data_IF_213675163045
#
_entry.id   IF_213675163045
#
_cell.length_a   1.000
_cell.length_b   1.000
_cell.length_c   1.000
_cell.angle_alpha   90.00
_cell.angle_beta   90.00
_cell.angle_gamma   90.00
#
_symmetry.space_group_name_H-M   'P 1'
#
loop_
_entity.id
_entity.type
_entity.pdbx_description
1 polymer ?
#
# COMPACT_ATOMS: atom_id res chain seq x y z
N UNK A 1 -6.38 -29.53 -1.87
CA UNK A 1 -6.86 -27.75 -3.20
C UNK A 1 -6.57 -27.01 -2.07
N UNK A 2 -5.98 -25.94 -2.57
CA UNK A 2 -5.80 -24.67 -1.73
C UNK A 2 -6.67 -23.61 -2.45
N UNK A 3 -7.73 -23.63 -1.93
CA UNK A 3 -8.74 -21.96 -1.90
C UNK A 3 -9.08 -21.25 -1.32
N UNK A 4 -8.95 -19.77 -2.29
CA UNK A 4 -8.66 -18.45 -1.22
C UNK A 4 -9.70 -18.28 -2.04
N UNK A 5 -10.05 -16.21 -1.35
CA UNK A 5 -10.77 -15.36 -1.03
C UNK A 5 -10.33 -13.99 -1.47
N UNK A 6 -11.04 -13.52 -2.52
CA UNK A 6 -10.27 -12.01 -2.61
C UNK A 6 -11.58 -11.34 -2.37
N UNK A 7 -11.09 -10.15 -1.92
CA UNK A 7 -12.25 -9.13 -1.86
C UNK A 7 -11.59 -7.81 -2.41
N UNK A 8 -12.36 -7.25 -2.96
CA UNK A 8 -11.94 -6.38 -3.44
C UNK A 8 -13.10 -5.28 -2.57
N UNK A 9 -12.82 -4.21 -2.18
CA UNK A 9 -13.50 -2.95 -0.85
C UNK A 9 -13.54 -1.96 -2.12
N UNK A 10 -14.71 -1.13 -2.13
CA UNK A 10 -14.30 0.11 -2.80
C UNK A 10 -15.42 1.07 -1.81
N UNK A 11 -15.61 2.34 -2.50
CA UNK A 11 -16.30 3.35 -1.43
C UNK A 11 -17.53 2.70 -1.41
N UNK A 12 -18.66 2.40 -2.56
CA UNK A 12 -20.33 1.71 -2.17
C UNK A 12 -20.10 0.24 -2.08
N UNK A 13 -19.18 -0.47 -2.76
CA UNK A 13 -19.60 -1.92 -3.18
C UNK A 13 -17.81 -2.63 -2.31
N UNK A 14 -18.77 -4.25 -2.38
CA UNK A 14 -17.61 -4.94 -1.47
C UNK A 14 -17.67 -6.19 -3.22
N UNK A 15 -16.87 -6.46 -3.88
CA UNK A 15 -16.75 -7.46 -4.56
C UNK A 15 -16.26 -9.00 -4.12
N UNK A 16 -16.85 -10.07 -3.73
CA UNK A 16 -15.72 -11.25 -3.48
C UNK A 16 -15.72 -12.05 -4.31
N UNK A 17 -14.64 -13.15 -4.57
CA UNK A 17 -14.26 -14.01 -5.48
C UNK A 17 -13.95 -15.36 -4.52
N UNK A 18 -14.39 -16.41 -4.61
CA UNK A 18 -13.77 -17.77 -4.13
C UNK A 18 -12.94 -18.33 -5.38
N UNK A 19 -12.06 -18.95 -5.45
CA UNK A 19 -10.99 -19.35 -6.38
C UNK A 19 -10.46 -20.86 -5.50
N UNK A 20 -10.14 -21.60 -6.60
CA UNK A 20 -9.15 -22.73 -6.21
C UNK A 20 -7.91 -22.65 -7.36
N UNK A 21 -6.93 -22.18 -7.19
CA UNK A 21 -5.76 -21.65 -7.97
C UNK A 21 -6.25 -20.48 -8.95
N UNK A 22 -6.49 -21.01 -10.41
CA UNK A 22 -6.44 -20.26 -11.30
C UNK A 22 -8.48 -20.12 -11.53
N UNK A 23 -8.71 -20.82 -10.99
CA UNK A 23 -10.28 -21.08 -11.35
C UNK A 23 -11.17 -20.39 -10.38
N UNK A 24 -11.91 -19.65 -11.13
CA UNK A 24 -13.12 -18.75 -10.36
C UNK A 24 -14.52 -19.67 -9.85
N UNK A 25 -14.78 -19.89 -8.30
CA UNK A 25 -16.11 -21.10 -8.67
C UNK A 25 -16.91 -20.16 -7.82
N UNK A 26 -16.83 -19.29 -7.19
CA UNK A 26 -17.87 -18.04 -6.58
C UNK A 26 -17.13 -16.59 -6.50
N UNK A 27 -18.77 -16.24 -7.10
CA UNK A 27 -18.37 -14.41 -6.94
C UNK A 27 -19.79 -13.58 -6.15
N UNK A 28 -19.45 -12.70 -5.77
CA UNK A 28 -20.45 -11.86 -5.32
C UNK A 28 -20.23 -10.77 -4.91
N UNK A 29 -21.58 -9.28 -5.53
CA UNK A 29 -20.88 -8.38 -5.41
C UNK A 29 -22.09 -7.58 -4.48
N UNK A 30 -21.53 -7.18 -3.17
CA UNK A 30 -22.86 -5.89 -2.49
C UNK A 30 -22.68 -5.06 -1.90
N UNK A 31 -23.29 -3.74 -2.36
CA UNK A 31 -23.42 -2.55 -1.48
C UNK A 31 -23.66 -2.26 -0.21
N UNK A 32 -22.80 -1.65 0.59
CA UNK A 32 -22.80 -1.81 1.68
C UNK A 32 -22.40 0.21 2.53
N UNK A 33 -23.48 -0.30 3.49
CA UNK A 33 -23.37 1.17 4.25
C UNK A 33 -22.58 0.86 5.37
N UNK A 34 -22.38 -0.29 6.31
CA UNK A 34 -21.65 -1.14 7.03
C UNK A 34 -20.84 -2.33 6.58
N UNK A 35 -19.47 -1.94 6.88
CA UNK A 35 -18.20 -2.50 6.16
C UNK A 35 -18.07 -4.02 6.76
N UNK A 36 -17.89 -4.15 7.86
CA UNK A 36 -18.08 -5.11 8.71
C UNK A 36 -19.78 -6.43 7.93
N UNK A 37 -20.53 -5.76 8.37
CA UNK A 37 -21.60 -6.16 8.23
C UNK A 37 -21.78 -7.11 6.31
N UNK A 38 -20.77 -6.21 5.35
CA UNK A 38 -21.07 -6.48 4.32
C UNK A 38 -19.83 -7.50 3.83
N UNK A 39 -19.14 -7.69 4.85
CA UNK A 39 -17.66 -8.84 4.40
C UNK A 39 -18.28 -9.80 5.16
N UNK A 40 -18.73 -10.10 6.03
CA UNK A 40 -19.61 -11.02 6.74
C UNK A 40 -21.13 -11.91 5.48
N UNK A 41 -21.44 -10.70 4.94
CA UNK A 41 -22.52 -11.27 3.76
C UNK A 41 -21.54 -11.58 2.79
N UNK A 42 -20.56 -11.16 2.69
CA UNK A 42 -20.05 -11.46 1.30
C UNK A 42 -19.11 -13.31 1.73
N UNK A 43 -18.47 -13.05 2.70
CA UNK A 43 -18.08 -14.47 2.42
C UNK A 43 -19.40 -15.78 2.92
N UNK A 44 -20.01 -15.16 3.87
CA UNK A 44 -21.50 -16.41 3.73
C UNK A 44 -21.99 -16.51 2.50
N UNK A 45 -22.39 -15.62 1.26
CA UNK A 45 -22.86 -16.00 0.48
C UNK A 45 -21.68 -16.62 -0.65
N UNK A 46 -20.33 -16.56 -0.92
CA UNK A 46 -19.37 -17.42 -1.60
C UNK A 46 -19.67 -18.24 -1.07
N UNK A 47 -18.98 -18.92 -0.10
CA UNK A 47 -19.63 -20.17 0.93
C UNK A 47 -21.03 -20.57 0.21
N UNK A 48 -22.33 -20.40 0.38
CA UNK A 48 -23.26 -21.32 0.84
C UNK A 48 -23.72 -20.91 -1.18
N UNK A 49 -22.56 -20.81 -2.02
CA UNK A 49 -22.83 -20.80 -3.29
C UNK A 49 -22.13 -22.42 -4.30
N UNK A 50 -21.30 -22.68 -2.78
CA UNK A 50 -20.03 -23.77 -2.63
C UNK A 50 -20.54 -25.03 -1.74
N UNK A 51 -19.98 -26.09 -1.69
CA UNK A 51 -19.89 -26.95 -0.97
C UNK A 51 -18.31 -27.44 -0.51
N UNK A 52 -17.81 -26.08 -0.40
CA UNK A 52 -16.36 -25.85 0.37
C UNK A 52 -16.57 -25.85 1.65
N UNK A 53 -15.27 -27.20 2.59
CA UNK A 53 -15.33 -26.82 3.62
C UNK A 53 -14.32 -25.49 4.06
N UNK A 54 -15.22 -24.76 4.46
CA UNK A 54 -14.22 -23.19 5.43
C UNK A 54 -13.14 -23.50 5.82
N UNK A 55 -12.17 -24.90 6.49
CA UNK A 55 -11.17 -25.32 6.59
C UNK A 55 -10.28 -25.28 5.26
N UNK A 56 -10.55 -25.63 4.48
CA UNK A 56 -10.06 -25.52 3.29
C UNK A 56 -9.70 -24.43 2.43
N UNK A 57 -9.67 -23.22 2.76
CA UNK A 57 -9.69 -21.57 2.49
C UNK A 57 -8.32 -21.53 3.21
N UNK A 58 -7.56 -21.36 2.42
CA UNK A 58 -5.92 -21.09 3.21
C UNK A 58 -5.22 -19.27 3.04
N UNK A 59 -6.25 -18.63 1.90
CA UNK A 59 -5.64 -17.39 1.82
C UNK A 59 -6.76 -16.64 1.78
N UNK A 60 -7.07 -15.47 2.42
CA UNK A 60 -7.80 -14.38 2.29
C UNK A 60 -6.84 -12.93 1.51
N UNK A 61 -7.45 -12.57 0.44
CA UNK A 61 -6.67 -11.53 -0.13
C UNK A 61 -7.88 -10.24 -0.18
N UNK A 62 -7.29 -9.03 0.93
CA UNK A 62 -7.71 -8.06 0.63
C UNK A 62 -7.14 -7.23 -0.12
N UNK A 63 -7.86 -6.66 -0.67
CA UNK A 63 -7.53 -5.46 -2.06
C UNK A 63 -8.23 -4.04 -1.85
N UNK A 64 -7.84 -2.87 -1.48
CA UNK A 64 -8.49 -2.15 -1.11
C UNK A 64 -7.90 -0.58 -0.43
N UNK A 65 -8.42 0.37 -0.88
CA UNK A 65 -7.47 1.78 -0.52
C UNK A 65 -8.15 2.38 0.49
N UNK A 66 -7.55 2.14 2.17
CA UNK A 66 -7.88 2.47 3.09
C UNK A 66 -7.87 4.17 3.24
N UNK A 67 -7.15 5.05 2.61
CA UNK A 67 -6.95 6.02 2.45
C UNK A 67 -8.57 6.54 2.01
N UNK A 68 -8.48 5.91 1.07
CA UNK A 68 -9.89 6.23 0.28
C UNK A 68 -11.02 5.84 1.27
N UNK A 69 -10.94 5.08 1.91
CA UNK A 69 -12.33 4.68 2.37
C UNK A 69 -11.99 5.27 4.00
N UNK A 70 -11.14 5.70 4.30
CA UNK A 70 -10.70 7.00 5.24
C UNK A 70 -11.51 8.36 4.84
N UNK A 71 -11.14 8.64 3.41
CA UNK A 71 -11.66 9.51 2.96
C UNK A 71 -13.12 10.17 2.59
N UNK A 72 -14.01 9.13 2.51
CA UNK A 72 -15.60 8.73 2.48
C UNK A 72 -16.08 8.65 3.92
N UNK A 73 -15.62 8.10 4.92
CA UNK A 73 -16.12 8.44 6.14
C UNK A 73 -16.42 6.75 6.32
N UNK A 74 -15.98 5.59 5.91
CA UNK A 74 -15.74 4.03 5.72
C UNK A 74 -14.97 3.80 6.95
N UNK A 75 -14.19 4.31 6.94
CA UNK A 75 -13.31 3.73 8.42
C UNK A 75 -13.53 4.84 9.38
N UNK A 76 -13.12 4.45 10.78
CA UNK A 76 -13.94 5.14 12.02
C UNK A 76 -12.28 6.12 12.11
N UNK A 77 -12.68 7.28 12.20
CA UNK A 77 -11.60 8.70 12.71
C UNK A 77 -11.26 8.30 14.14
N UNK A 78 -10.44 8.35 14.32
CA UNK A 78 -9.69 8.24 16.13
C UNK A 78 -8.90 9.61 16.11
N UNK A 79 -8.69 10.10 17.77
CA UNK A 79 -7.91 11.38 18.33
C UNK A 79 -6.95 10.83 17.98
N UNK A 80 -6.11 11.72 17.24
CA UNK A 80 -4.28 11.11 17.41
C UNK A 80 -3.75 12.43 18.12
N UNK A 81 -2.60 12.15 18.84
CA UNK A 81 -1.83 12.77 19.65
C UNK A 81 -0.64 12.87 18.62
N UNK A 82 0.33 13.85 18.69
CA UNK A 82 1.32 13.90 17.55
C UNK A 82 2.86 14.74 18.30
N UNK A 83 3.68 14.50 18.33
CA UNK A 83 4.80 14.92 18.39
C UNK A 83 5.64 15.26 17.63
N UNK A 84 6.24 16.66 17.76
CA UNK A 84 7.57 16.99 16.58
C UNK A 84 8.52 17.24 17.73
N UNK A 85 9.31 16.02 17.74
CA UNK A 85 10.63 16.27 18.30
C UNK A 85 11.58 17.08 17.82
N UNK A 86 11.91 18.02 18.24
CA UNK A 86 13.46 18.85 17.39
C UNK A 86 14.27 19.54 18.40
N UNK A 87 15.63 18.51 18.87
CA UNK A 87 16.30 19.10 19.86
C UNK A 87 17.42 20.04 19.34
N UNK A 88 17.43 20.84 20.40
CA UNK A 88 18.27 22.87 20.09
C UNK A 88 19.77 22.16 19.20
N UNK A 89 19.95 21.18 19.07
CA UNK A 89 21.46 21.08 17.79
C UNK A 89 20.87 21.17 16.67
N UNK A 90 19.54 21.00 16.16
CA UNK A 90 18.94 22.02 14.78
C UNK A 90 19.25 23.18 15.02
N UNK A 91 20.12 23.67 14.78
CA UNK A 91 20.11 25.49 14.57
C UNK A 91 19.74 26.09 13.15
N UNK A 92 19.20 25.33 12.52
CA UNK A 92 18.23 25.80 11.08
C UNK A 92 16.65 25.50 11.85
N UNK A 93 16.26 26.74 11.01
CA UNK A 93 14.74 27.19 10.87
C UNK A 93 13.99 25.52 11.16
N UNK A 94 13.35 25.61 11.93
CA UNK A 94 12.06 24.27 11.79
C UNK A 94 11.41 24.20 10.68
N UNK A 95 11.17 23.15 10.04
CA UNK A 95 10.17 23.42 8.86
C UNK A 95 8.79 23.84 9.03
N UNK A 96 8.97 25.55 8.54
CA UNK A 96 8.50 26.37 9.03
C UNK A 96 6.72 26.13 9.01
N UNK A 97 6.49 24.96 8.09
CA UNK A 97 5.05 24.69 7.40
C UNK A 97 4.60 23.50 8.12
N UNK A 98 3.59 23.38 8.73
CA UNK A 98 3.13 22.25 9.54
C UNK A 98 2.21 21.48 8.12
N UNK A 99 2.15 20.02 8.41
CA UNK A 99 1.16 19.47 7.50
C UNK A 99 0.09 19.71 7.39
N UNK A 100 -0.36 20.05 6.82
CA UNK A 100 -2.15 20.46 6.87
C UNK A 100 -3.18 19.64 7.59
N UNK A 101 -2.62 17.82 8.05
CA UNK A 101 -3.14 17.38 8.61
C UNK A 101 -2.47 17.91 10.35
N UNK A 102 -2.39 18.75 10.55
CA UNK A 102 -2.00 19.31 12.10
C UNK A 102 -3.58 19.82 12.83
N UNK A 103 -4.33 19.78 11.60
CA UNK A 103 -5.60 20.71 12.37
C UNK A 103 -6.38 19.45 12.42
N UNK A 104 -5.96 18.20 12.03
CA UNK A 104 -7.01 16.72 12.43
C UNK A 104 -6.77 16.01 13.43
N UNK A 105 -5.93 16.96 14.47
CA UNK A 105 -4.71 15.73 15.44
C UNK A 105 -4.58 17.06 16.58
N UNK A 106 -3.79 16.10 17.98
CA UNK A 106 -3.46 17.32 18.61
C UNK A 106 -2.13 17.47 18.49
N UNK A 107 -1.11 18.23 18.63
CA UNK A 107 0.14 18.70 18.12
C UNK A 107 1.05 19.50 19.36
N UNK A 108 1.92 18.96 19.40
CA UNK A 108 2.87 19.71 20.50
C UNK A 108 4.38 19.73 19.88
N UNK A 109 5.14 20.74 19.69
CA UNK A 109 7.26 20.56 19.15
C UNK A 109 7.50 20.96 21.02
N UNK A 110 8.60 19.98 20.52
CA UNK A 110 9.70 19.79 22.10
C UNK A 110 11.18 19.64 21.41
N UNK A 111 12.17 20.24 22.42
CA UNK A 111 13.23 19.95 21.75
C UNK A 111 14.09 19.20 22.73
N UNK A 112 13.50 18.63 24.06
CA UNK A 112 14.44 17.66 24.77
C UNK A 112 13.35 16.94 25.63
N UNK A 113 14.12 15.91 26.02
CA UNK A 113 13.73 14.60 26.76
C UNK A 113 12.30 14.76 28.04
N UNK A 114 12.82 16.28 28.54
CA UNK A 114 11.81 16.62 29.60
C UNK A 114 10.91 17.28 29.02
N UNK A 115 10.47 17.92 27.79
CA UNK A 115 9.62 18.75 27.49
C UNK A 115 8.69 17.61 26.60
N UNK A 116 9.59 16.02 25.94
CA UNK A 116 9.03 15.52 25.45
C UNK A 116 8.06 14.72 26.66
N UNK A 117 8.42 14.48 27.61
CA UNK A 117 7.67 13.52 28.62
C UNK A 117 6.78 14.75 29.20
N UNK A 118 6.20 16.46 29.16
CA UNK A 118 5.68 16.62 29.68
C UNK A 118 4.55 16.92 28.65
N UNK A 119 4.78 17.02 27.69
CA UNK A 119 4.25 16.61 26.22
C UNK A 119 3.16 15.54 26.31
N UNK A 120 3.80 14.24 26.69
CA UNK A 120 3.03 13.39 26.44
C UNK A 120 1.99 13.25 27.78
N UNK A 121 2.36 13.45 29.10
CA UNK A 121 1.52 13.75 30.14
C UNK A 121 0.35 14.82 30.00
N UNK A 122 0.00 16.14 28.57
CA UNK A 122 -0.11 16.73 28.50
C UNK A 122 -1.68 16.19 27.55
N UNK A 123 -0.79 15.22 26.58
CA UNK A 123 -1.54 14.26 25.48
C UNK A 123 -3.02 13.40 26.48
N UNK A 124 -2.50 13.14 27.58
CA UNK A 124 -3.36 12.38 28.73
C UNK A 124 -4.69 13.37 28.93
N UNK A 125 -4.80 14.45 29.15
CA UNK A 125 -5.84 15.30 29.32
C UNK A 125 -7.04 15.27 27.77
N UNK A 126 -6.15 15.22 26.52
CA UNK A 126 -6.93 14.95 25.51
C UNK A 126 -7.73 13.23 25.11
N UNK A 127 -7.41 12.78 25.90
CA UNK A 127 -7.59 11.16 25.61
C UNK A 127 -7.46 10.88 23.99
N UNK A 128 -6.09 11.45 23.92
CA UNK A 128 -6.27 10.10 22.62
C UNK A 128 -5.90 9.01 22.61
N UNK A 129 -6.00 8.43 21.20
CA UNK A 129 -6.27 6.92 21.03
C UNK A 129 -4.94 6.14 20.91
N UNK A 130 -4.10 6.82 19.91
CA UNK A 130 -2.82 6.63 19.54
C UNK A 130 -1.47 7.89 19.75
N UNK A 131 -0.31 7.66 19.50
CA UNK A 131 0.97 8.76 19.63
C UNK A 131 1.14 8.42 18.61
N UNK A 132 1.72 8.97 17.85
CA UNK A 132 2.48 9.37 16.96
C UNK A 132 3.60 10.42 16.90
N UNK A 133 4.80 10.16 16.83
CA UNK A 133 6.20 10.65 17.13
C UNK A 133 7.24 11.02 15.98
N UNK A 134 7.44 12.26 15.58
CA UNK A 134 8.61 12.50 14.38
C UNK A 134 9.64 13.26 15.51
N UNK A 135 10.78 12.09 15.38
CA UNK A 135 12.10 12.42 15.56
C UNK A 135 13.00 13.02 14.63
N UNK A 136 13.63 14.28 15.22
CA UNK A 136 14.51 15.26 13.79
C UNK A 136 14.93 14.13 13.26
N UNK A 137 16.40 13.95 12.66
CA UNK A 137 17.19 13.41 11.56
C UNK A 137 18.23 12.78 12.78
N UNK A 138 18.56 13.57 13.35
CA UNK A 138 19.71 13.46 14.67
C UNK A 138 19.30 12.80 15.22
N UNK A 139 18.15 12.46 16.07
CA UNK A 139 17.30 11.99 17.27
C UNK A 139 17.07 10.24 16.86
N UNK A 140 16.79 10.11 15.77
CA UNK A 140 16.38 9.01 15.20
C UNK A 140 17.39 7.79 15.80
N UNK A 141 18.35 7.74 16.07
CA UNK A 141 18.90 6.72 17.04
C UNK A 141 18.84 6.29 18.11
N UNK A 142 18.07 7.19 19.14
CA UNK A 142 18.50 7.03 20.52
C UNK A 142 16.78 7.24 20.39
N UNK A 143 16.01 7.93 19.99
CA UNK A 143 14.46 7.94 20.10
C UNK A 143 14.17 7.22 19.12
N UNK A 144 13.65 5.99 19.90
CA UNK A 144 12.98 4.51 19.48
C UNK A 144 12.11 4.52 20.28
N UNK A 145 10.58 3.52 19.79
CA UNK A 145 9.57 3.18 20.64
C UNK A 145 9.71 2.66 21.79
N UNK A 146 11.16 1.90 21.79
CA UNK A 146 11.59 1.15 22.99
C UNK A 146 11.85 2.27 23.87
N UNK A 147 12.40 3.45 23.61
CA UNK A 147 12.92 4.64 24.66
C UNK A 147 11.23 5.00 25.60
N UNK A 148 10.61 5.20 24.10
CA UNK A 148 9.17 5.95 24.61
C UNK A 148 8.12 4.89 25.03
N UNK A 149 8.08 3.91 24.73
CA UNK A 149 7.09 3.10 25.25
C UNK A 149 6.59 2.83 26.56
N UNK A 150 8.08 3.38 27.83
CA UNK A 150 7.98 3.30 29.03
C UNK A 150 7.08 5.16 29.62
N UNK A 151 7.67 5.67 29.07
CA UNK A 151 6.81 7.36 29.61
C UNK A 151 5.76 7.07 29.20
N UNK A 152 4.93 6.83 27.77
CA UNK A 152 4.17 6.77 27.53
C UNK A 152 2.97 5.70 28.10
N UNK A 153 3.19 4.53 28.81
CA UNK A 153 2.54 3.63 29.72
C UNK A 153 2.69 4.50 31.25
N UNK A 154 3.70 4.99 31.32
CA UNK A 154 3.64 6.15 32.72
C UNK A 154 2.44 6.86 33.23
N UNK A 155 2.39 7.30 31.83
CA UNK A 155 0.97 8.91 31.90
C UNK A 155 -0.12 8.96 30.82
N UNK A 156 -0.23 7.87 30.12
CA UNK A 156 -1.39 7.54 29.02
C UNK A 156 -1.75 5.83 28.99
N UNK A 157 -1.01 5.10 29.95
CA UNK A 157 -1.42 3.68 30.06
C UNK A 157 -0.99 3.24 28.42
N UNK A 158 -1.45 1.96 28.41
CA UNK A 158 -1.23 0.81 27.22
C UNK A 158 -2.10 1.94 25.52
N UNK A 159 -1.10 2.71 25.20
CA UNK A 159 -1.46 3.15 23.78
C UNK A 159 -0.23 3.08 22.68
N UNK A 160 -0.97 2.44 21.71
CA UNK A 160 -0.27 2.46 20.43
C UNK A 160 0.89 3.67 20.12
N UNK A 161 1.94 3.29 19.68
CA UNK A 161 2.80 4.28 19.35
C UNK A 161 3.55 4.24 17.95
N UNK A 162 3.55 5.54 17.01
CA UNK A 162 3.67 5.56 15.48
C UNK A 162 5.21 6.47 15.83
N UNK A 163 6.26 5.57 15.40
CA UNK A 163 7.53 6.44 14.98
C UNK A 163 7.62 6.84 13.46
N UNK A 164 7.76 8.23 13.04
CA UNK A 164 7.96 8.33 11.85
C UNK A 164 9.42 7.84 11.13
N UNK A 165 10.54 7.26 12.36
CA UNK A 165 11.65 6.43 11.82
C UNK A 165 11.09 5.56 11.25
N UNK A 166 9.70 4.67 10.80
CA UNK A 166 9.56 3.52 10.43
C UNK A 166 9.36 3.65 8.66
N UNK A 167 9.35 4.93 8.50
CA UNK A 167 9.04 5.51 7.08
C UNK A 167 10.52 5.69 6.09
N UNK A 168 11.34 5.62 7.14
CA UNK A 168 12.76 5.65 6.41
C UNK A 168 12.71 7.23 5.34
N UNK A 169 12.16 7.66 5.49
CA UNK A 169 12.74 9.07 4.15
C UNK A 169 13.10 10.33 5.70
N UNK A 170 14.28 10.81 4.86
CA UNK A 170 15.69 11.88 5.32
C UNK A 170 14.26 12.82 5.97
N UNK A 171 13.90 13.87 4.86
CA UNK A 171 13.11 15.15 4.29
C UNK A 171 11.74 15.16 5.81
N UNK A 172 12.07 15.83 6.59
CA UNK A 172 10.90 16.06 8.33
C UNK A 172 9.55 15.94 7.41
N UNK A 173 9.25 16.72 6.47
CA UNK A 173 8.16 17.19 6.38
C UNK A 173 7.30 15.82 5.10
N UNK A 174 7.81 15.34 4.50
CA UNK A 174 7.63 14.10 3.81
C UNK A 174 7.55 12.67 4.79
N UNK A 175 8.34 12.67 5.79
CA UNK A 175 7.98 11.47 6.67
C UNK A 175 6.75 12.35 7.80
N UNK A 176 6.83 13.39 8.38
CA UNK A 176 5.43 13.85 9.24
C UNK A 176 4.23 13.89 8.16
N UNK A 177 4.01 13.97 6.94
CA UNK A 177 3.25 13.94 5.87
C UNK A 177 2.91 12.04 5.73
N UNK A 178 3.56 11.75 6.01
CA UNK A 178 3.38 9.99 5.79
C UNK A 178 3.12 9.16 6.90
N UNK A 179 3.81 9.69 8.16
CA UNK A 179 3.43 9.91 9.51
C UNK A 179 1.74 10.01 10.32
N UNK A 180 1.69 11.52 10.14
CA UNK A 180 0.32 11.16 9.98
C UNK A 180 -0.57 10.83 9.20
N UNK A 181 -0.12 10.62 8.01
CA UNK A 181 -1.29 9.73 7.03
C UNK A 181 -1.37 8.62 7.81
N UNK A 182 -0.34 8.03 7.64
CA UNK A 182 -0.97 6.57 8.60
C UNK A 182 -1.23 6.33 9.67
N UNK A 183 -0.93 7.41 10.88
CA UNK A 183 -1.80 7.31 11.91
C UNK A 183 -3.08 7.44 12.04
N UNK A 184 -3.65 8.03 11.37
CA UNK A 184 -5.25 8.43 10.76
C UNK A 184 -5.87 7.25 10.89
N UNK A 185 -5.20 5.93 9.72
CA UNK A 185 -5.72 4.80 9.35
C UNK A 185 -5.47 3.59 10.10
N UNK A 186 -4.05 3.73 11.10
CA UNK A 186 -3.83 2.60 12.11
C UNK A 186 -4.76 1.87 12.85
N UNK A 187 -5.84 2.70 13.45
CA UNK A 187 -7.01 2.34 14.38
C UNK A 187 -8.45 1.83 13.87
N UNK A 188 -8.43 2.70 13.11
CA UNK A 188 -10.03 1.85 12.55
C UNK A 188 -9.40 0.78 11.34
N UNK A 189 -8.41 0.71 10.67
CA UNK A 189 -7.90 -0.50 9.98
C UNK A 189 -8.12 -1.44 10.96
N UNK A 190 -7.25 -1.06 12.26
CA UNK A 190 -7.19 -2.26 12.99
C UNK A 190 -8.65 -3.16 13.18
N UNK A 191 -9.46 -2.05 13.67
CA UNK A 191 -10.64 -2.91 13.91
C UNK A 191 -11.59 -3.29 12.41
N UNK A 192 -11.32 -3.03 11.01
CA UNK A 192 -11.94 -3.53 10.15
C UNK A 192 -11.09 -4.85 10.03
N UNK A 193 -9.89 -5.39 10.49
CA UNK A 193 -9.19 -6.84 10.50
C UNK A 193 -9.79 -7.67 11.47
N UNK A 194 -9.83 -6.86 12.65
CA UNK A 194 -10.67 -7.76 13.96
C UNK A 194 -12.27 -7.92 13.47
N UNK A 195 -12.57 -7.31 12.73
CA UNK A 195 -14.08 -7.47 12.51
C UNK A 195 -14.13 -8.82 11.28
N UNK A 196 -13.03 -8.61 10.55
CA UNK A 196 -12.78 -9.90 9.19
C UNK A 196 -12.59 -11.16 9.78
N UNK A 197 -11.23 -10.90 10.98
CA UNK A 197 -11.32 -12.22 11.87
C UNK A 197 -12.27 -12.79 12.78
N UNK A 198 -13.20 -11.77 13.24
CA UNK A 198 -14.47 -12.40 14.05
C UNK A 198 -15.73 -13.26 12.74
N UNK A 199 -15.68 -12.87 11.95
CA UNK A 199 -16.14 -12.81 10.63
C UNK A 199 -15.65 -14.81 9.92
N UNK A 200 -14.55 -14.58 9.98
CA UNK A 200 -13.46 -15.49 9.73
C UNK A 200 -14.25 -16.93 10.79
N UNK A 201 -13.92 -16.30 11.99
CA UNK A 201 -13.77 -17.31 12.97
C UNK A 201 -15.61 -17.85 13.02
N UNK A 202 -16.69 -17.05 13.01
CA UNK A 202 -17.45 -17.59 13.11
C UNK A 202 -18.23 -18.99 12.18
N UNK A 203 -17.43 -18.72 10.93
CA UNK A 203 -17.34 -19.30 9.44
C UNK A 203 -16.30 -20.60 9.37
N UNK A 204 -15.52 -20.97 10.67
CA UNK A 204 -14.72 -21.55 10.98
C UNK A 204 -13.25 -21.68 9.95
N UNK A 205 -13.23 -20.33 9.34
CA UNK A 205 -12.08 -19.99 8.20
C UNK A 205 -10.81 -19.45 9.06
N UNK A 206 -9.83 -20.31 8.89
CA UNK A 206 -8.94 -20.46 9.50
C UNK A 206 -7.38 -19.44 8.60
N UNK A 207 -7.85 -19.16 7.43
CA UNK A 207 -7.38 -18.95 5.70
C UNK A 207 -6.06 -17.02 7.03
N UNK A 208 -5.00 -17.41 6.40
CA UNK A 208 -4.50 -16.03 6.36
C UNK A 208 -4.77 -15.39 5.71
N UNK A 209 -4.55 -13.79 6.34
CA UNK A 209 -4.55 -12.47 5.39
C UNK A 209 -3.79 -11.80 4.65
N UNK A 210 -4.01 -11.61 3.55
CA UNK A 210 -2.81 -10.87 2.58
C UNK A 210 -3.74 -9.86 2.01
N UNK A 211 -2.72 -8.41 1.82
CA UNK A 211 -3.08 -7.30 1.64
C UNK A 211 -2.14 -6.84 0.81
N UNK A 212 -3.44 -6.70 -0.51
CA UNK A 212 -2.35 -6.17 -1.79
C UNK A 212 -1.97 -4.47 -1.53
N UNK A 213 -0.68 -4.43 -1.76
CA UNK A 213 -0.11 -2.79 -1.70
C UNK A 213 -0.39 -2.25 -3.09
N UNK A 214 -0.16 -0.69 -3.18
CA UNK A 214 -0.60 0.10 -4.53
C UNK A 214 1.15 -0.22 -4.96
N UNK A 215 2.18 -1.24 -4.85
CA UNK A 215 3.29 -1.61 -6.26
C UNK A 215 3.26 -2.88 -6.08
N UNK A 216 1.83 -3.80 -6.46
CA UNK A 216 1.31 -4.52 -6.18
C UNK A 216 2.04 -6.08 -5.89
N UNK A 217 2.42 -5.78 -4.75
CA UNK A 217 2.92 -6.44 -3.88
C UNK A 217 2.10 -7.10 -2.66
N UNK A 218 1.83 -8.37 -1.96
CA UNK A 218 1.30 -8.62 -1.30
C UNK A 218 2.06 -8.49 0.10
N UNK A 219 0.97 -7.81 1.00
CA UNK A 219 1.90 -7.71 2.87
C UNK A 219 0.48 -8.61 3.35
N UNK A 220 1.50 -8.66 5.01
CA UNK A 220 1.06 -9.70 5.51
C UNK A 220 -0.40 -9.10 6.53
N UNK A 221 -1.36 -9.07 6.82
CA UNK A 221 -1.71 -8.25 8.07
C UNK A 221 -1.60 -8.44 8.96
N UNK A 222 -0.32 -8.01 9.84
CA UNK A 222 -0.35 -7.79 10.64
C UNK A 222 1.03 -6.57 10.14
N UNK A 223 1.62 -6.18 8.82
CA UNK A 223 2.21 -4.95 8.23
C UNK A 223 0.81 -4.50 7.68
N UNK A 224 -0.31 -4.68 6.78
CA UNK A 224 -1.21 -4.09 6.73
C UNK A 224 -1.99 -3.08 7.95
N UNK A 225 -1.73 -3.99 9.27
CA UNK A 225 -2.62 -2.89 10.27
C UNK A 225 -1.41 -1.68 10.88
N UNK A 226 -0.03 -2.11 10.16
CA UNK A 226 1.00 -0.98 11.26
C UNK A 226 0.97 0.00 10.21
N UNK A 227 1.44 -0.60 8.69
CA UNK A 227 1.24 0.46 7.66
C UNK A 227 0.18 0.79 6.23
N UNK A 228 -0.92 0.87 6.81
CA UNK A 228 -2.51 0.92 5.60
C UNK A 228 -2.08 2.03 4.64
N UNK A 229 -1.41 2.87 5.05
CA UNK A 229 -0.82 3.83 3.66
C UNK A 229 -0.47 3.23 2.52
N UNK A 230 0.19 1.84 2.54
CA UNK A 230 0.80 1.39 1.21
C UNK A 230 -0.59 0.51 0.68
N UNK A 231 -1.81 0.74 0.96
CA UNK A 231 -2.85 0.02 0.24
C UNK A 231 -2.62 1.46 -0.55
N UNK A 232 -2.71 2.54 -1.25
CA UNK A 232 -2.70 3.57 -1.45
C UNK A 232 -3.20 2.91 -3.43
N UNK A 233 -4.53 3.48 -3.66
CA UNK A 233 -4.46 3.33 -5.30
C UNK A 233 -4.12 1.14 -5.53
N UNK A 234 -4.44 0.52 -3.87
CA UNK A 234 -4.07 -0.68 -4.73
C UNK A 234 -5.54 -1.22 -5.48
N UNK A 235 -6.66 -0.94 -5.48
CA UNK A 235 -7.33 -1.87 -6.47
C UNK A 235 -6.90 -1.37 -8.17
N UNK A 236 -6.15 -0.33 -8.18
CA UNK A 236 -5.38 -0.13 -9.44
C UNK A 236 -4.31 -0.89 -9.96
N UNK A 237 -3.52 -1.35 -8.85
CA UNK A 237 -2.42 -2.33 -8.88
C UNK A 237 -3.26 -3.43 -9.32
N UNK A 238 -3.79 -3.54 -8.58
CA UNK A 238 -4.78 -5.49 -9.17
C UNK A 238 -4.93 -5.33 -11.04
N UNK A 239 -5.87 -4.43 -11.22
CA UNK A 239 -6.02 -4.31 -12.60
C UNK A 239 -5.17 -4.40 -13.62
N UNK A 240 -3.55 -3.70 -12.76
CA UNK A 240 -2.26 -4.15 -13.74
C UNK A 240 -1.80 -5.16 -13.89
N UNK A 241 -1.99 -6.23 -12.50
CA UNK A 241 -1.79 -7.37 -12.17
C UNK A 241 -2.64 -8.85 -12.85
N UNK A 242 -3.69 -8.34 -13.09
CA UNK A 242 -4.50 -9.04 -14.05
C UNK A 242 -4.52 -9.23 -15.13
N UNK A 243 -3.35 -8.72 -16.07
CA UNK A 243 -3.13 -8.80 -17.21
C UNK A 243 -1.44 -9.48 -17.58
N UNK A 244 -1.11 -10.29 -16.82
CA UNK A 244 0.43 -10.99 -17.08
C UNK A 244 0.66 -10.85 -18.50
N UNK A 245 1.48 -10.21 -19.52
CA UNK A 245 2.02 -10.55 -20.93
C UNK A 245 3.37 -11.36 -20.48
N UNK A 246 3.89 -12.83 -21.12
CA UNK A 246 4.73 -13.20 -20.74
C UNK A 246 6.12 -13.13 -21.09
N UNK A 247 5.93 -12.41 -22.32
CA UNK A 247 7.34 -11.99 -22.99
C UNK A 247 7.75 -10.58 -22.90
N UNK A 248 7.21 -9.48 -22.19
CA UNK A 248 8.04 -7.88 -22.22
C UNK A 248 8.38 -7.83 -21.00
N UNK A 249 9.32 -7.28 -20.45
CA UNK A 249 9.58 -6.48 -19.59
C UNK A 249 8.31 -5.27 -18.91
N UNK A 250 8.12 -4.17 -20.05
CA UNK A 250 7.26 -3.26 -20.23
C UNK A 250 6.05 -3.71 -20.98
N UNK A 251 4.54 -2.99 -19.96
CA UNK A 251 3.63 -3.52 -21.02
C UNK A 251 2.78 -2.21 -20.30
N UNK A 252 2.14 -1.69 -21.63
CA UNK A 252 1.26 -0.65 -21.60
C UNK A 252 -0.10 -1.21 -21.05
N UNK A 253 -0.63 -0.94 -19.81
CA UNK A 253 -1.89 -0.85 -19.47
C UNK A 253 -3.02 -0.21 -19.48
N UNK A 254 -4.15 -0.51 -20.38
CA UNK A 254 -5.24 0.53 -20.65
C UNK A 254 -7.01 -0.05 -19.89
N UNK A 255 -6.90 0.58 -19.14
CA UNK A 255 -8.28 0.04 -18.19
C UNK A 255 -9.17 1.14 -18.00
N UNK A 256 -10.63 0.43 -18.48
CA UNK A 256 -11.55 0.94 -18.40
C UNK A 256 -12.13 1.13 -17.16
N UNK A 257 -12.18 2.74 -16.40
CA UNK A 257 -13.60 3.15 -15.57
C UNK A 257 -14.36 3.84 -15.69
N UNK A 258 -15.00 4.33 -14.17
CA UNK A 258 -16.45 4.33 -14.47
C UNK A 258 -16.62 5.63 -14.88
N UNK A 259 -15.68 6.59 -15.50
CA UNK A 259 -16.02 7.70 -15.72
C UNK A 259 -14.50 8.24 -16.68
N UNK A 260 -13.62 6.96 -16.60
CA UNK A 260 -12.29 7.99 -17.74
C UNK A 260 -11.58 6.24 -17.93
N UNK A 261 -10.68 6.75 -19.28
CA UNK A 261 -10.17 5.16 -19.54
C UNK A 261 -8.56 5.80 -18.80
N UNK A 262 -7.77 4.72 -18.05
CA UNK A 262 -6.86 4.77 -17.48
C UNK A 262 -5.46 3.71 -17.62
N UNK A 263 -4.47 4.83 -18.78
CA UNK A 263 -3.20 4.20 -18.89
C UNK A 263 -2.29 4.29 -18.05
N UNK A 264 -1.23 2.85 -17.83
CA UNK A 264 -0.38 2.97 -16.93
C UNK A 264 0.84 1.67 -17.53
N UNK A 265 1.84 1.16 -16.88
CA UNK A 265 2.94 0.49 -17.24
C UNK A 265 3.07 -0.72 -16.10
N UNK A 266 2.90 -1.68 -16.71
CA UNK A 266 3.45 -3.01 -15.61
C UNK A 266 5.06 -3.16 -16.22
N UNK A 267 6.52 -3.54 -14.82
CA UNK A 267 7.56 -3.77 -15.16
C UNK A 267 7.47 -4.92 -14.60
N UNK A 268 7.96 -6.24 -15.58
CA UNK A 268 8.54 -7.36 -14.42
C UNK A 268 6.68 -8.24 -14.36
N UNK A 269 6.30 -7.47 -14.30
CA UNK A 269 4.84 -8.07 -13.96
C UNK A 269 3.81 -7.35 -12.72
N UNK A 270 5.10 -6.54 -12.59
CA UNK A 270 4.55 -5.68 -11.15
C UNK A 270 3.81 -4.17 -11.88
N UNK A 271 3.05 -3.02 -11.52
CA UNK A 271 2.55 -1.96 -11.58
C UNK A 271 3.90 -0.92 -11.30
N UNK A 272 4.07 -0.46 -12.41
CA UNK A 272 5.44 0.47 -13.14
C UNK A 272 5.15 1.51 -11.49
N UNK A 273 6.04 1.85 -10.27
CA UNK A 273 5.04 2.54 -9.30
C UNK A 273 6.23 3.21 -9.01
N UNK A 274 6.70 4.21 -9.69
CA UNK A 274 7.68 5.38 -9.23
C UNK A 274 7.34 6.01 -8.33
N UNK A 275 8.36 6.94 -7.09
CA UNK A 275 8.00 7.44 -6.58
C UNK A 275 7.58 8.75 -6.80
N UNK A 276 6.65 8.79 -6.96
CA UNK A 276 5.39 10.07 -7.48
C UNK A 276 5.06 10.92 -6.10
N UNK A 277 5.12 12.42 -6.61
CA UNK A 277 4.14 12.93 -5.00
C UNK A 277 2.42 12.36 -5.62
N UNK A 278 1.88 11.71 -4.10
CA UNK A 278 0.22 11.83 -4.27
C UNK A 278 0.43 12.55 -3.32
N UNK A 279 -1.38 13.65 -3.75
CA UNK A 279 -1.61 14.44 -3.00
C UNK A 279 -3.14 14.32 -2.55
N UNK A 280 -3.30 13.80 -0.82
CA UNK A 280 -4.02 13.53 -0.17
C UNK A 280 -4.79 14.54 0.58
N UNK A 281 -5.68 14.97 0.68
CA UNK A 281 -6.24 15.86 1.70
C UNK A 281 -5.13 17.29 1.22
N UNK A 282 -4.31 17.85 -0.23
CA UNK A 282 -4.20 18.70 -0.15
C UNK A 282 -2.61 18.10 0.31
N UNK A 283 -2.13 17.23 0.84
CA UNK A 283 -1.12 16.90 1.78
C UNK A 283 -0.36 16.54 0.69
N UNK A 284 1.29 16.40 0.48
CA UNK A 284 2.12 15.59 -0.75
C UNK A 284 2.78 14.36 0.46
N UNK A 285 2.46 13.22 -0.37
CA UNK A 285 2.43 11.65 -0.17
C UNK A 285 3.35 11.15 -1.13
N UNK A 286 5.01 11.23 -0.62
CA UNK A 286 6.14 10.90 -1.69
C UNK A 286 6.12 9.36 -1.58
N UNK A 287 4.82 8.02 -2.06
CA UNK A 287 4.66 6.61 -2.03
C UNK A 287 5.08 6.16 -3.45
N UNK A 288 5.53 5.09 -3.28
CA UNK A 288 5.32 4.34 -4.64
C UNK A 288 3.98 3.88 -4.67
N UNK A 289 3.46 4.34 -6.33
CA UNK A 289 1.89 3.86 -6.11
C UNK A 289 1.84 3.78 -8.47
N UNK A 290 0.98 3.11 -8.65
CA UNK A 290 0.56 2.92 -9.86
C UNK A 290 1.14 4.32 -10.66
N UNK A 291 1.85 4.43 -11.78
CA UNK A 291 1.87 6.04 -12.57
C UNK A 291 1.23 5.71 -13.94
N UNK A 292 0.08 6.04 -13.96
CA UNK A 292 -0.64 6.71 -14.84
C UNK A 292 -1.23 8.22 -14.83
N UNK A 293 -1.79 7.97 -16.57
CA UNK A 293 -2.53 9.45 -17.52
C UNK A 293 -3.90 8.71 -17.24
N UNK A 294 -4.90 9.28 -17.65
CA UNK A 294 -6.65 9.12 -17.19
C UNK A 294 -7.01 10.46 -18.52
N UNK A 295 -7.93 9.68 -19.18
CA UNK A 295 -8.98 10.87 -20.42
C UNK A 295 -9.89 10.17 -19.88
N UNK A 296 -10.62 11.54 -19.62
CA UNK A 296 -12.76 11.53 -19.25
C UNK A 296 -12.96 10.57 -20.02
N UNK A 297 -13.79 10.03 -19.69
CA UNK A 297 -14.86 9.03 -20.88
C UNK A 297 -16.38 9.85 -21.32
N UNK A 298 -16.93 10.13 -21.92
CA UNK A 298 -17.93 10.96 -22.21
C UNK A 298 -18.82 10.16 -22.11
N UNK A 299 -20.15 11.02 -21.20
CA UNK A 299 -21.28 9.90 -21.52
C UNK A 299 -22.36 9.09 -22.28
N UNK A 300 -21.73 9.75 -23.47
CA UNK A 300 -22.56 9.48 -24.61
C UNK A 300 -21.57 8.65 -25.67
N UNK A 301 -21.66 8.45 -26.46
CA UNK A 301 -21.10 7.98 -27.84
C UNK A 301 -21.49 8.82 -29.10
N UNK A 302 -20.73 8.89 -30.08
CA UNK A 302 -19.48 8.06 -30.35
C UNK A 302 -18.02 8.91 -29.72
N UNK A 303 -16.95 8.35 -29.32
CA UNK A 303 -15.56 8.47 -28.82
C UNK A 303 -14.56 8.64 -29.73
N UNK A 304 -15.25 10.03 -31.00
CA UNK A 304 -13.96 9.93 -31.69
C UNK A 304 -12.94 10.63 -31.42
N UNK A 305 -13.63 11.86 -30.34
CA UNK A 305 -12.83 12.64 -29.82
C UNK A 305 -11.81 12.51 -28.78
N UNK A 306 -11.91 11.29 -28.21
CA UNK A 306 -11.05 10.59 -27.73
C UNK A 306 -9.66 10.08 -28.64
N UNK A 307 -9.47 10.12 -29.93
CA UNK A 307 -8.58 9.43 -30.57
C UNK A 307 -7.08 10.32 -30.34
N UNK A 308 -7.22 11.39 -30.30
CA UNK A 308 -5.57 12.25 -30.51
C UNK A 308 -4.99 12.26 -29.13
N UNK A 309 -5.91 12.27 -28.17
CA UNK A 309 -5.57 11.90 -27.09
C UNK A 309 -5.26 10.60 -26.71
N UNK A 310 -5.59 9.64 -26.92
CA UNK A 310 -4.98 8.41 -26.69
C UNK A 310 -3.96 8.25 -27.25
N UNK A 311 -3.63 8.60 -28.74
CA UNK A 311 -2.15 8.80 -29.27
C UNK A 311 -1.12 9.58 -28.72
N UNK A 312 -1.15 10.46 -28.18
CA UNK A 312 -0.44 11.06 -26.84
C UNK A 312 0.11 10.46 -25.77
N UNK A 313 -1.26 10.00 -25.41
CA UNK A 313 -0.74 9.20 -23.77
C UNK A 313 -0.18 8.45 -24.33
N UNK A 314 -0.39 7.00 -25.33
CA UNK A 314 0.33 5.68 -26.09
C UNK A 314 2.04 6.36 -26.06
N UNK A 315 1.77 7.67 -27.18
CA UNK A 315 3.26 8.00 -27.48
C UNK A 315 4.16 8.58 -26.35
N UNK A 316 3.61 8.89 -25.23
CA UNK A 316 4.41 9.23 -24.14
C UNK A 316 4.73 8.29 -22.82
N UNK A 317 4.40 7.11 -23.68
CA UNK A 317 4.97 5.73 -22.75
C UNK A 317 5.86 4.79 -23.20
N UNK A 318 5.82 5.35 -24.57
CA UNK A 318 6.31 4.58 -25.46
C UNK A 318 7.30 4.86 -25.24
N UNK A 319 8.75 4.17 -24.94
CA UNK A 319 10.72 4.83 -24.60
C UNK A 319 10.65 4.96 -26.36
N UNK A 320 11.85 5.60 -26.56
CA UNK A 320 12.06 6.06 -28.00
C UNK A 320 12.64 4.76 -29.30
N UNK A 321 12.69 3.93 -28.46
CA UNK A 321 12.99 2.80 -29.69
C UNK A 321 12.19 1.33 -29.41
N UNK A 322 11.77 1.04 -28.52
CA UNK A 322 10.82 0.09 -28.30
C UNK A 322 8.78 0.23 -28.38
N UNK A 323 8.86 -0.16 -29.51
CA UNK A 323 6.94 -0.72 -29.69
C UNK A 323 6.55 -1.56 -28.51
N UNK A 324 6.13 -0.65 -27.67
CA UNK A 324 5.93 -1.39 -26.11
C UNK A 324 4.16 -2.52 -26.10
N UNK A 325 4.24 -3.37 -25.93
CA UNK A 325 2.82 -3.85 -26.08
C UNK A 325 1.85 -3.67 -25.02
N UNK A 326 0.08 -3.23 -25.67
CA UNK A 326 -0.43 -2.59 -24.90
C UNK A 326 -2.00 -4.01 -24.88
N UNK A 327 -1.98 -3.98 -23.79
CA UNK A 327 -3.23 -4.63 -22.88
C UNK A 327 -3.94 -3.97 -22.78
N UNK A 328 -5.36 -4.36 -23.58
CA UNK A 328 -6.61 -3.90 -23.19
C UNK A 328 -7.72 -4.56 -22.14
N UNK A 329 -7.76 -3.36 -21.49
CA UNK A 329 -8.91 -4.29 -20.27
C UNK A 329 -10.35 -3.67 -20.66
N UNK A 330 -10.96 -3.95 -21.24
CA UNK A 330 -12.09 -2.79 -21.64
C UNK A 330 -13.28 -3.46 -21.65
N UNK A 331 -14.00 -3.23 -21.54
CA UNK A 331 -15.60 -4.03 -21.62
C UNK A 331 -16.39 -3.46 -22.59
N UNK A 332 -16.50 -2.28 -22.74
CA UNK A 332 -17.29 -1.48 -23.86
C UNK A 332 -16.16 -1.67 -25.20
N UNK A 333 -17.39 -2.57 -26.36
CA UNK A 333 -17.12 -3.00 -27.46
C UNK A 333 -16.82 -1.41 -28.28
N UNK A 334 -17.32 -0.50 -28.30
CA UNK A 334 -16.78 0.24 -29.48
C UNK A 334 -15.49 1.00 -28.62
N UNK A 335 -15.50 1.55 -27.22
CA UNK A 335 -13.73 1.60 -26.54
C UNK A 335 -12.95 1.08 -27.43
N UNK A 336 -13.10 0.10 -26.97
CA UNK A 336 -11.96 -1.53 -27.64
C UNK A 336 -11.78 -1.39 -29.00
N UNK A 337 -12.77 -1.24 -29.93
CA UNK A 337 -13.02 -1.03 -31.54
C UNK A 337 -11.55 0.36 -31.83
N UNK A 338 -11.93 1.00 -30.66
CA UNK A 338 -11.46 2.39 -31.17
C UNK A 338 -9.83 2.21 -31.01
N UNK A 339 -9.28 1.30 -29.78
CA UNK A 339 -7.91 1.57 -29.19
C UNK A 339 -7.52 0.48 -29.96
N UNK A 340 -8.13 -0.54 -30.64
CA UNK A 340 -7.41 -1.53 -31.27
C UNK A 340 -6.97 -0.41 -32.50
N UNK A 341 -8.17 -0.01 -33.71
CA UNK A 341 -7.59 0.68 -34.53
C UNK A 341 -6.23 1.95 -34.46
N UNK A 342 -6.04 2.19 -33.52
CA UNK A 342 -5.08 3.57 -32.53
C UNK A 342 -3.75 2.81 -32.25
N UNK A 343 -3.99 1.58 -31.91
CA UNK A 343 -2.86 0.80 -31.69
C UNK A 343 -2.21 0.04 -32.91
N UNK A 344 -3.20 -0.24 -33.99
CA UNK A 344 -2.63 -1.13 -35.13
C UNK A 344 -1.89 -0.16 -35.68
N UNK A 345 -2.56 1.42 -36.01
CA UNK A 345 -2.31 1.88 -37.00
C UNK A 345 -0.55 2.88 -36.17
N UNK A 346 -0.32 2.92 -34.53
CA UNK A 346 0.45 3.15 -34.14
C UNK A 346 1.86 2.24 -34.11
N UNK A 347 1.41 1.16 -34.60
CA UNK A 347 2.31 -0.32 -34.55
C UNK A 347 2.59 -1.16 -33.59
N UNK A 348 1.71 -0.91 -32.77
CA UNK A 348 1.85 -1.25 -31.33
C UNK A 348 1.41 -2.67 -31.40
N UNK A 349 1.43 -3.93 -30.42
CA UNK A 349 1.18 -5.24 -29.91
C UNK A 349 0.37 -5.11 -29.35
N UNK A 350 -0.48 -5.52 -29.69
CA UNK A 350 -2.42 -5.16 -28.78
C UNK A 350 -2.68 -6.69 -28.09
N UNK A 351 -3.28 -7.16 -27.17
CA UNK A 351 -3.59 -7.80 -26.67
C UNK A 351 -4.93 -7.62 -25.79
N UNK A 352 -5.94 -8.35 -25.57
CA UNK A 352 -7.06 -8.17 -24.61
C UNK A 352 -6.67 -8.89 -23.15
N UNK A 353 -6.73 -8.17 -22.33
CA UNK A 353 -7.10 -9.02 -20.74
C UNK A 353 -7.72 -10.37 -20.57
N UNK A 354 -7.13 -11.38 -20.07
CA UNK A 354 -8.03 -12.72 -19.76
C UNK A 354 -8.78 -12.45 -18.75
N UNK A 355 -8.42 -11.65 -17.66
CA UNK A 355 -8.91 -11.59 -16.27
C UNK A 355 -9.32 -10.33 -16.03
N UNK A 356 -10.45 -10.26 -15.22
CA UNK A 356 -10.83 -9.30 -14.12
C UNK A 356 -10.03 -8.74 -13.37
N UNK A 357 -9.96 -7.06 -12.94
CA UNK A 357 -9.01 -7.00 -11.81
C UNK A 357 -9.57 -7.65 -10.73
N UNK A 358 -10.10 -8.56 -10.38
CA UNK A 358 -10.42 -8.86 -9.02
C UNK A 358 -9.54 -10.06 -8.99
N UNK A 359 -8.87 -10.44 -10.12
CA UNK A 359 -8.17 -11.90 -10.31
C UNK A 359 -6.40 -11.36 -9.96
N UNK A 360 -5.90 -10.40 -10.69
CA UNK A 360 -4.83 -10.00 -10.61
C UNK A 360 -4.07 -9.83 -8.60
N UNK A 361 -5.08 -9.82 -8.14
CA UNK A 361 -4.18 -10.20 -6.68
C UNK A 361 -3.91 -11.71 -6.22
N UNK A 362 -4.73 -12.60 -6.64
CA UNK A 362 -3.91 -13.90 -6.96
C UNK A 362 -2.64 -14.18 -7.28
N UNK A 363 -2.42 -13.31 -8.44
CA UNK A 363 -1.20 -13.52 -9.01
C UNK A 363 0.02 -12.47 -8.32
N UNK A 364 -0.43 -11.98 -7.48
CA UNK A 364 0.44 -11.38 -6.59
C UNK A 364 1.61 -11.70 -6.01
N UNK A 365 2.89 -11.16 -6.08
CA UNK A 365 3.59 -11.81 -5.29
C UNK A 365 3.75 -11.20 -3.84
N UNK A 366 4.29 -11.77 -2.50
CA UNK A 366 4.31 -11.68 -1.04
C UNK A 366 5.62 -11.44 -1.03
N UNK A 367 5.57 -9.81 -0.25
CA UNK A 367 7.16 -9.32 0.05
C UNK A 367 7.11 -8.70 1.09
N UNK A 368 8.41 -9.51 1.53
CA UNK A 368 8.70 -8.82 3.13
C UNK A 368 9.80 -7.56 2.49
N UNK A 369 10.05 -6.53 3.52
CA UNK A 369 11.43 -5.88 3.49
C UNK A 369 11.44 -4.86 4.37
N UNK A 370 12.77 -4.37 4.78
CA UNK A 370 13.19 -3.84 5.56
C UNK A 370 14.49 -2.88 4.78
N UNK A 371 13.92 -1.40 5.54
CA UNK A 371 14.89 -0.40 5.00
C UNK A 371 15.39 0.00 6.07
N UNK A 372 16.63 0.31 5.72
CA UNK A 372 17.33 1.45 6.33
C UNK A 372 18.46 2.37 6.43
N UNK A 373 18.46 3.25 7.08
CA UNK A 373 19.17 4.63 6.67
C UNK A 373 21.12 4.44 7.46
N UNK A 374 21.23 4.36 6.52
CA UNK A 374 23.36 4.54 7.25
C UNK A 374 24.04 6.11 7.17
N UNK A 375 24.10 6.49 8.24
CA UNK A 375 24.50 7.85 8.11
C UNK A 375 26.14 8.18 7.95
N UNK A 376 26.86 7.27 8.62
CA UNK A 376 27.94 7.56 8.04
C UNK A 376 29.04 6.05 8.95
N UNK A 377 29.11 5.14 8.04
CA UNK A 377 29.79 3.76 8.37
C UNK A 377 30.82 3.49 7.72
N UNK A 378 32.12 2.88 8.38
CA UNK A 378 33.03 2.12 8.00
C UNK A 378 32.46 0.58 7.48
N UNK A 379 33.31 -0.11 6.35
CA UNK A 379 32.58 -1.39 5.91
C UNK A 379 32.32 -2.13 7.06
N UNK A 380 33.04 -2.84 8.39
CA UNK A 380 32.47 -3.61 9.12
C UNK A 380 31.10 -3.49 10.16
N UNK A 381 30.70 -2.49 9.98
CA UNK A 381 29.55 -1.96 10.69
C UNK A 381 28.30 -1.86 9.73
N UNK A 382 28.86 -1.48 8.02
CA UNK A 382 27.95 -1.68 7.18
C UNK A 382 27.46 -3.40 7.12
N UNK A 383 28.72 -4.28 7.33
CA UNK A 383 28.20 -6.04 6.93
C UNK A 383 27.49 -6.18 8.26
N UNK A 384 27.42 -5.77 9.17
CA UNK A 384 26.81 -5.63 10.51
C UNK A 384 25.16 -5.22 10.27
N UNK A 385 25.20 -4.33 10.04
CA UNK A 385 23.55 -3.85 9.29
C UNK A 385 23.03 -4.79 8.92
N UNK A 386 23.72 -5.15 7.26
CA UNK A 386 23.32 -6.03 6.54
C UNK A 386 22.52 -7.16 7.10
N UNK A 387 23.73 -7.83 7.80
CA UNK A 387 23.60 -8.88 8.31
C UNK A 387 21.92 -9.15 9.24
N UNK A 388 21.82 -7.73 10.22
CA UNK A 388 20.50 -7.52 11.40
C UNK A 388 19.23 -8.07 10.33
N UNK A 389 19.38 -6.81 9.13
CA UNK A 389 18.23 -6.62 8.42
C UNK A 389 18.27 -8.21 7.96
N UNK A 390 18.61 -8.70 7.45
CA UNK A 390 18.85 -10.47 6.93
C UNK A 390 17.57 -10.83 7.78
N UNK A 391 18.83 -11.28 8.78
CA UNK A 391 17.99 -11.43 10.15
C UNK A 391 16.84 -11.90 10.75
N UNK A 392 16.32 -10.17 10.66
CA UNK A 392 15.36 -9.43 10.50
C UNK A 392 13.86 -9.88 9.55
N UNK A 393 14.49 -10.21 8.55
CA UNK A 393 13.73 -10.66 7.07
C UNK A 393 13.20 -11.83 7.47
N UNK A 394 14.25 -12.32 7.98
CA UNK A 394 13.95 -14.79 7.94
C UNK A 394 12.97 -14.83 9.69
N UNK A 395 13.36 -13.97 10.75
CA UNK A 395 12.24 -14.08 11.86
C UNK A 395 11.14 -13.55 11.35
N UNK A 396 10.69 -12.51 10.62
CA UNK A 396 9.65 -12.37 10.28
C UNK A 396 8.94 -13.19 9.63
N UNK A 397 9.48 -13.71 8.49
CA UNK A 397 9.22 -15.16 7.66
C UNK A 397 8.74 -16.32 8.40
N UNK A 398 9.25 -16.22 9.66
CA UNK A 398 8.75 -17.16 10.78
C UNK A 398 8.19 -17.45 11.47
N UNK A 399 7.61 -16.15 11.92
CA UNK A 399 6.91 -15.24 12.94
C UNK A 399 5.41 -15.25 12.49
N UNK A 400 5.44 -15.17 11.01
CA UNK A 400 4.60 -14.84 9.66
C UNK A 400 3.86 -16.65 9.07
N UNK A 401 4.66 -17.32 9.72
CA UNK A 401 4.51 -18.60 9.12
C UNK A 401 4.31 -18.58 7.63
N UNK A 402 5.20 -17.68 6.73
CA UNK A 402 5.63 -18.00 5.29
C UNK A 402 6.27 -18.62 5.17
N UNK A 403 6.99 -19.24 5.60
CA UNK A 403 8.01 -20.95 4.72
C UNK A 403 7.33 -21.66 3.79
N UNK A 404 5.74 -21.63 4.48
CA UNK A 404 5.38 -22.66 3.46
C UNK A 404 4.84 -22.22 1.90
N UNK A 405 4.80 -21.13 1.66
CA UNK A 405 4.59 -20.59 0.85
C UNK A 405 5.43 -20.65 -0.55
N UNK A 406 6.44 -21.46 -0.56
CA UNK A 406 7.16 -21.53 -1.40
C UNK A 406 8.68 -21.38 -1.72
N UNK A 407 9.18 -20.93 -3.18
CA UNK A 407 10.75 -20.41 -3.04
C UNK A 407 10.74 -19.14 -3.00
N UNK A 408 11.52 -18.88 -1.84
CA UNK A 408 11.93 -17.06 -1.94
C UNK A 408 13.00 -16.43 -1.89
N UNK A 409 12.73 -15.72 -3.40
CA UNK A 409 14.08 -14.92 -3.79
C UNK A 409 14.38 -13.59 -2.99
N UNK A 410 15.88 -13.20 -3.00
CA UNK A 410 16.55 -12.42 -2.16
C UNK A 410 16.28 -11.09 -3.33
N UNK A 411 16.55 -10.01 -2.65
CA UNK A 411 16.52 -8.93 -3.44
C UNK A 411 17.74 -7.60 -2.33
N UNK A 412 18.54 -7.14 -2.79
CA UNK A 412 18.82 -5.85 -1.82
C UNK A 412 19.18 -4.95 -3.10
N UNK A 413 19.37 -3.77 -2.71
CA UNK A 413 19.37 -2.29 -3.25
C UNK A 413 19.89 -1.36 -2.37
N UNK A 414 21.42 -0.76 -2.83
CA UNK A 414 21.66 0.33 -2.18
C UNK A 414 21.87 1.69 -2.35
N UNK A 415 21.34 2.86 -2.52
CA UNK A 415 21.82 4.11 -2.96
C UNK A 415 21.98 5.30 -2.08
N UNK A 416 22.92 5.89 -2.44
CA UNK A 416 23.92 6.63 -2.30
C UNK A 416 23.02 7.89 -2.15
N UNK A 417 23.32 8.85 -0.90
CA UNK A 417 22.43 10.23 -0.78
C UNK A 417 23.09 11.04 -1.00
N UNK A 418 23.32 11.96 -1.98
CA UNK A 418 24.21 12.92 -3.15
C UNK A 418 24.60 14.00 -2.08
N UNK A 419 23.54 14.44 -0.84
CA UNK A 419 23.99 15.45 -0.05
C UNK A 419 24.36 15.59 1.39
N UNK A 420 24.70 14.18 1.26
CA UNK A 420 24.91 13.56 3.06
C UNK A 420 26.41 13.20 2.78
N UNK A 421 27.01 12.79 3.27
CA UNK A 421 28.74 12.70 3.72
C UNK A 421 28.68 11.17 2.37
N UNK A 422 29.91 11.12 2.10
CA UNK A 422 30.35 10.38 0.92
C UNK A 422 29.76 8.57 0.85
N UNK A 423 29.46 8.37 2.74
CA UNK A 423 29.24 7.10 2.50
C UNK A 423 27.64 7.02 3.11
N UNK A 424 26.76 7.88 3.24
CA UNK A 424 25.57 7.63 3.79
C UNK A 424 24.79 7.09 2.34
N UNK A 425 23.76 6.10 2.85
CA UNK A 425 23.18 4.80 1.75
C UNK A 425 21.85 4.82 2.56
N UNK A 426 20.43 4.98 1.59
CA UNK A 426 19.23 3.66 2.41
C UNK A 426 19.82 2.58 1.73
N UNK A 427 19.80 1.19 2.11
CA UNK A 427 19.52 0.39 2.33
C UNK A 427 18.76 -0.49 2.38
N UNK A 428 17.97 -1.30 1.46
CA UNK A 428 16.73 -2.05 0.50
C UNK A 428 16.82 -3.40 0.64
N UNK A 429 15.97 -4.32 1.94
CA UNK A 429 16.52 -5.91 1.81
C UNK A 429 14.99 -6.01 1.33
N UNK A 430 14.77 -7.51 0.87
CA UNK A 430 13.38 -8.19 0.82
C UNK A 430 13.53 -9.16 0.19
N UNK A 431 12.94 -10.20 0.63
CA UNK A 431 12.03 -11.77 0.16
C UNK A 431 10.88 -11.66 -0.65
N UNK A 432 11.17 -12.23 -1.56
CA UNK A 432 9.85 -12.08 -2.33
C UNK A 432 9.51 -14.13 -2.40
N UNK A 433 8.09 -14.25 -2.55
CA UNK A 433 8.02 -15.56 -3.26
C UNK A 433 6.92 -15.29 -4.42
N UNK A 434 5.94 -15.92 -5.15
CA UNK A 434 5.08 -15.97 -5.88
C UNK A 434 4.03 -16.93 -5.23
N UNK A 435 2.69 -16.54 -5.28
CA UNK A 435 1.88 -16.92 -4.14
C UNK A 435 1.33 -18.20 -5.19
N UNK A 436 1.63 -19.88 -5.14
CA UNK A 436 1.55 -20.29 -6.02
C UNK A 436 -0.08 -21.06 -5.38
#
# INVERSE_FOLDING_TARGET
>A
MNYSISFLIEEKHISGLLAMEDLIIATTRLAYEDLAYALNNGLNQLLKQTFINPQEIKTIFITTDFLNLFGVGKIIKHRIGYIRYLPKITRNNPPLEHSPLAKLIETATVDSFESLEAAIKSMGKKKINLLAINPSFFSWRYLTKQTVSPLVEKHLGPLPIVMGTIFNKIGYTERENLLLTNALLVLGVGQFYDQLAKAMGSLGITAKILTLRSNGMLMTESKARQYPIYTVKAPLAACFLSSEHPFSRYVIKVIEGDKQLVFGMTEKGLPHAPMAPLHCQQVPLKLSHPYTQSIPLPAKQPYDDLREAIKEILASFNMADESLPVVLQVNQRELKTLLFRICQRLYLPVWEAANSSQTGVLVAPICLEHECYLSDYTGPRRSEIQAALWEKLYQELQSENLTSLGEWSKFWDERYIRYLPEQAALIRFGLFSRCK
#
